data_IF_258029732584
#
_entry.id   IF_258029732584
#
_cell.length_a   1.000
_cell.length_b   1.000
_cell.length_c   1.000
_cell.angle_alpha   90.00
_cell.angle_beta   90.00
_cell.angle_gamma   90.00
#
_symmetry.space_group_name_H-M   'P 1'
#
loop_
_entity.id
_entity.type
_entity.pdbx_description
1 polymer ?
#
# COMPACT_ATOMS: atom_id res chain seq x y z
N UNK A 1 15.53 12.31 25.08
CA UNK A 1 15.56 11.21 25.04
C UNK A 1 14.74 10.64 25.98
N UNK A 2 14.62 10.24 27.24
CA UNK A 2 13.37 10.13 28.08
C UNK A 2 12.17 9.96 27.98
N UNK A 3 11.92 11.45 27.24
CA UNK A 3 10.49 12.01 26.45
C UNK A 3 9.73 11.07 25.58
N UNK A 4 10.89 10.37 24.42
CA UNK A 4 10.74 10.16 23.13
C UNK A 4 10.27 8.28 23.78
N UNK A 5 11.19 7.66 24.42
CA UNK A 5 11.14 6.39 25.25
C UNK A 5 9.87 6.47 25.82
N UNK A 6 9.42 7.29 26.64
CA UNK A 6 8.10 7.07 27.55
C UNK A 6 7.09 7.25 26.78
N UNK A 7 6.83 8.02 25.22
CA UNK A 7 5.91 8.12 24.28
C UNK A 7 6.02 6.74 23.97
N UNK A 8 6.92 6.12 23.24
CA UNK A 8 7.09 4.92 22.41
C UNK A 8 7.02 3.56 23.42
N UNK A 9 6.91 3.85 24.68
CA UNK A 9 6.75 2.74 25.63
C UNK A 9 5.05 2.70 26.26
N UNK A 10 4.71 4.18 25.77
CA UNK A 10 3.33 4.35 25.99
C UNK A 10 2.60 3.51 24.55
N UNK A 11 3.21 3.32 23.34
CA UNK A 11 2.19 3.21 22.77
C UNK A 11 2.54 1.72 22.46
N UNK A 12 2.93 1.06 22.91
CA UNK A 12 3.91 -0.48 23.37
C UNK A 12 4.55 -1.35 21.60
N UNK A 13 5.38 0.19 21.14
CA UNK A 13 5.47 -0.39 19.69
C UNK A 13 6.82 -1.25 20.10
N UNK A 14 7.10 -2.07 18.74
CA UNK A 14 8.45 -2.54 18.94
C UNK A 14 8.88 -1.87 18.26
N UNK A 15 10.43 -1.80 17.90
CA UNK A 15 11.39 -1.00 17.58
C UNK A 15 11.75 -1.58 15.97
N UNK A 16 10.60 -2.34 15.52
CA UNK A 16 10.71 -2.63 13.49
C UNK A 16 9.37 -1.69 13.41
N UNK A 17 8.37 -1.78 13.89
CA UNK A 17 7.36 -1.00 13.93
C UNK A 17 7.53 0.63 13.61
N UNK A 18 8.73 1.11 14.62
CA UNK A 18 8.80 2.24 15.28
C UNK A 18 10.11 2.62 13.61
N UNK A 19 10.50 2.40 13.08
CA UNK A 19 11.91 1.67 11.86
C UNK A 19 10.68 2.08 11.39
N UNK A 20 9.95 0.74 10.86
CA UNK A 20 8.60 0.86 9.58
C UNK A 20 8.03 2.34 8.81
N UNK A 21 7.85 2.77 10.00
CA UNK A 21 7.05 4.04 10.52
C UNK A 21 7.53 5.62 9.81
N UNK A 22 8.89 5.37 10.85
CA UNK A 22 10.01 6.64 10.30
C UNK A 22 10.57 6.51 8.79
N UNK A 23 10.82 5.16 8.20
CA UNK A 23 11.34 4.98 6.71
C UNK A 23 9.74 5.67 5.59
N UNK A 24 8.38 5.36 6.23
CA UNK A 24 7.26 5.49 5.54
C UNK A 24 7.30 7.39 5.47
N UNK A 25 7.55 7.69 6.39
CA UNK A 25 7.42 9.07 6.63
C UNK A 25 8.90 10.07 6.27
N UNK A 26 10.05 9.26 6.19
CA UNK A 26 11.13 9.81 4.73
C UNK A 26 10.44 9.90 3.52
N UNK A 27 9.86 8.54 3.60
CA UNK A 27 9.43 8.55 1.70
C UNK A 27 8.63 9.64 1.35
N UNK A 28 7.30 10.14 2.27
CA UNK A 28 6.62 10.56 2.26
C UNK A 28 7.41 12.30 2.03
N UNK A 29 8.09 12.52 3.18
CA UNK A 29 9.18 13.71 3.01
C UNK A 29 10.19 13.67 1.71
N UNK A 30 10.17 13.02 1.17
CA UNK A 30 11.01 12.49 -0.07
C UNK A 30 10.78 12.79 -0.94
N UNK A 31 9.21 12.22 -1.34
CA UNK A 31 8.29 12.65 -2.19
C UNK A 31 8.05 14.03 -2.78
N UNK A 32 7.49 15.00 -1.43
CA UNK A 32 7.12 15.71 -1.05
C UNK A 32 8.11 16.60 -1.74
N UNK A 33 9.08 16.78 -1.54
CA UNK A 33 10.28 18.06 -1.77
C UNK A 33 11.06 17.75 -3.12
N UNK A 34 10.29 16.40 -3.72
CA UNK A 34 10.38 16.32 -4.98
C UNK A 34 9.97 16.62 -6.11
N UNK A 35 8.47 16.84 -5.24
CA UNK A 35 7.51 17.11 -6.64
C UNK A 35 7.64 18.20 -7.42
N UNK A 36 8.40 19.28 -7.13
CA UNK A 36 8.94 20.26 -8.00
C UNK A 36 10.13 19.73 -9.59
N UNK A 37 10.22 18.58 -8.78
CA UNK A 37 11.52 18.10 -10.16
C UNK A 37 10.76 17.20 -11.01
N UNK A 38 9.57 16.64 -10.55
CA UNK A 38 8.81 15.40 -11.70
C UNK A 38 7.92 15.79 -12.76
N UNK A 39 7.58 17.49 -12.73
CA UNK A 39 6.70 18.42 -13.42
C UNK A 39 7.95 18.36 -14.65
N UNK A 40 8.82 18.03 -15.18
CA UNK A 40 9.88 18.43 -16.62
C UNK A 40 9.90 16.90 -17.07
N UNK A 41 9.03 15.86 -17.16
CA UNK A 41 9.35 14.64 -17.47
C UNK A 41 8.79 14.09 -18.46
N UNK A 42 7.60 14.32 -18.52
CA UNK A 42 6.28 13.37 -19.53
C UNK A 42 5.12 14.42 -19.78
N UNK A 43 4.47 14.13 -21.62
CA UNK A 43 3.46 14.77 -21.13
C UNK A 43 1.99 14.83 -20.82
N UNK A 44 2.01 13.89 -19.44
CA UNK A 44 0.77 13.87 -18.78
C UNK A 44 0.38 14.67 -18.38
N UNK A 45 -0.58 15.01 -17.56
CA UNK A 45 -1.37 16.00 -16.65
C UNK A 45 -0.33 15.84 -15.09
N UNK A 46 0.50 16.94 -15.21
CA UNK A 46 2.34 16.57 -13.87
C UNK A 46 1.57 17.01 -12.90
N UNK A 47 0.45 17.71 -12.65
CA UNK A 47 -0.17 17.75 -11.53
C UNK A 47 -0.98 16.20 -10.24
N UNK A 48 -1.51 15.86 -11.44
CA UNK A 48 -2.42 14.30 -11.29
C UNK A 48 -1.65 13.29 -10.77
N UNK A 49 -0.55 13.31 -11.41
CA UNK A 49 0.82 12.22 -11.75
C UNK A 49 1.55 12.07 -10.08
N UNK A 50 1.33 13.39 -9.68
CA UNK A 50 2.54 13.97 -8.39
C UNK A 50 1.49 13.77 -7.59
N UNK A 51 0.61 14.06 -7.63
CA UNK A 51 -0.84 13.82 -6.61
C UNK A 51 -1.24 12.65 -6.07
N UNK A 52 -1.43 11.72 -7.13
CA UNK A 52 -1.79 9.86 -7.39
C UNK A 52 -0.18 9.31 -6.21
N UNK A 53 0.38 9.79 -6.70
CA UNK A 53 1.88 8.87 -6.34
C UNK A 53 1.93 9.08 -4.55
N UNK A 54 1.94 10.87 -4.35
CA UNK A 54 1.49 11.18 -2.74
C UNK A 54 0.46 10.63 -2.10
N UNK A 55 -0.76 10.50 -2.55
CA UNK A 55 -1.91 10.18 -1.49
C UNK A 55 -1.96 8.55 -1.72
N UNK A 56 -0.97 7.79 -2.66
CA UNK A 56 -0.90 6.35 -2.37
C UNK A 56 -0.21 6.03 -1.84
N UNK A 57 1.21 7.23 -1.07
CA UNK A 57 2.15 7.17 0.33
C UNK A 57 1.39 7.05 1.13
N UNK A 58 1.03 8.60 1.23
CA UNK A 58 0.23 9.01 2.97
C UNK A 58 -0.37 7.80 3.01
N UNK A 59 -1.74 7.48 2.27
CA UNK A 59 -2.72 6.07 2.35
C UNK A 59 -1.57 4.46 2.97
N UNK A 60 -1.13 4.42 1.92
CA UNK A 60 -0.10 3.35 2.87
C UNK A 60 0.46 3.54 4.13
N UNK A 61 1.19 4.60 4.27
CA UNK A 61 1.50 5.06 5.66
C UNK A 61 0.57 5.23 6.99
N UNK A 62 -1.15 5.60 6.06
CA UNK A 62 -1.90 5.57 7.58
C UNK A 62 -2.32 3.99 7.45
N UNK A 63 -2.67 3.23 6.24
CA UNK A 63 -2.17 1.38 6.56
C UNK A 63 -1.46 1.26 7.53
N UNK A 64 -0.21 1.19 7.54
CA UNK A 64 0.66 1.07 8.45
C UNK A 64 0.39 1.30 9.61
N UNK A 65 0.31 2.47 10.05
CA UNK A 65 -0.25 3.57 11.22
C UNK A 65 -1.46 2.50 11.92
N UNK A 66 -2.41 2.34 11.53
CA UNK A 66 -3.80 1.59 11.85
C UNK A 66 -3.15 0.28 11.97
N UNK A 67 -2.38 -0.57 11.54
CA UNK A 67 -2.64 -2.16 11.77
C UNK A 67 -1.57 -2.65 12.94
N UNK A 68 -0.62 -0.97 13.46
CA UNK A 68 -0.07 -1.12 14.53
C UNK A 68 -0.58 -0.40 15.85
N UNK A 69 -2.08 -0.39 15.84
CA UNK A 69 -3.13 0.06 16.55
C UNK A 69 -2.96 1.14 17.55
N UNK A 70 -2.26 2.26 16.58
CA UNK A 70 -1.40 3.39 17.31
C UNK A 70 -2.72 4.37 17.75
N UNK A 71 -4.11 3.84 17.40
CA UNK A 71 -5.15 4.83 17.65
C UNK A 71 -6.00 3.96 19.27
N UNK A 72 -5.36 2.71 19.40
CA UNK A 72 -5.73 1.93 20.35
C UNK A 72 -7.53 1.47 19.94
N UNK A 73 -7.89 1.30 18.68
CA UNK A 73 -8.97 1.03 18.46
C UNK A 73 -9.05 -1.00 18.60
N UNK A 74 -8.21 -1.55 18.48
CA UNK A 74 -8.35 -2.82 19.66
C UNK A 74 -9.24 -3.37 20.44
N UNK A 75 -9.21 -2.21 21.92
CA UNK A 75 -10.01 -2.34 22.65
C UNK A 75 -11.30 -1.74 22.31
N UNK A 76 -12.08 -1.55 21.17
CA UNK A 76 -13.40 -0.95 20.70
C UNK A 76 -13.42 -2.54 19.95
N UNK A 77 -12.62 -3.91 20.01
CA UNK A 77 -13.23 -4.72 19.13
C UNK A 77 -13.07 -6.16 20.03
N UNK A 78 -13.62 -7.10 19.89
CA UNK A 78 -13.92 -8.27 20.02
C UNK A 78 -13.27 -8.97 18.68
N UNK A 79 -12.68 -10.73 19.36
CA UNK A 79 -11.65 -11.73 17.98
C UNK A 79 -13.04 -11.82 17.51
N UNK A 80 -12.57 -12.69 16.12
CA UNK A 80 -13.51 -13.12 15.80
C UNK A 80 -13.13 -14.34 15.05
N UNK A 81 -13.70 -15.47 15.27
CA UNK A 81 -13.20 -16.77 15.02
C UNK A 81 -11.94 -17.16 15.44
N UNK A 82 -11.79 -16.62 16.52
CA UNK A 82 -10.26 -16.68 17.02
C UNK A 82 -8.71 -16.17 16.22
N UNK A 83 -8.66 -15.54 15.19
CA UNK A 83 -8.66 -14.21 14.31
C UNK A 83 -8.03 -13.23 14.82
N UNK A 84 -7.05 -12.64 14.89
CA UNK A 84 -6.52 -11.58 15.73
C UNK A 84 -7.28 -10.23 14.88
N UNK A 85 -7.61 -10.35 14.04
CA UNK A 85 -7.82 -9.16 13.16
C UNK A 85 -9.05 -8.39 13.83
N UNK A 86 -8.89 -7.04 13.61
CA UNK A 86 -8.98 -6.27 14.69
C UNK A 86 -9.99 -4.81 14.29
N UNK A 87 -10.68 -4.33 14.90
CA UNK A 87 -11.17 -3.12 14.10
C UNK A 87 -10.05 -2.04 13.35
N UNK A 88 -8.93 -2.18 14.19
CA UNK A 88 -7.84 -0.99 13.51
C UNK A 88 -7.42 -1.69 12.45
N UNK A 89 -7.23 -2.80 12.11
CA UNK A 89 -7.03 -3.72 11.08
C UNK A 89 -8.01 -3.42 10.12
N UNK A 90 -9.45 -3.38 9.78
CA UNK A 90 -10.53 -2.76 9.08
C UNK A 90 -10.08 -1.39 8.89
N UNK A 91 -9.88 -0.65 9.39
CA UNK A 91 -9.64 0.80 9.58
C UNK A 91 -8.32 0.59 8.09
N UNK A 92 -7.04 0.04 8.07
CA UNK A 92 -6.16 -0.63 7.53
C UNK A 92 -6.52 -1.08 6.67
N UNK A 93 -7.15 -1.45 6.38
CA UNK A 93 -7.73 -2.31 4.35
C UNK A 93 -8.30 -1.03 4.20
N UNK A 94 -8.99 0.31 4.91
CA UNK A 94 -10.09 1.07 4.35
C UNK A 94 -8.36 1.77 3.70
N UNK A 95 -7.73 2.31 4.39
CA UNK A 95 -6.28 2.91 3.59
C UNK A 95 -5.85 2.40 2.67
N UNK A 96 -5.69 1.10 2.66
CA UNK A 96 -5.14 0.18 1.84
C UNK A 96 -5.79 0.23 0.42
N UNK A 97 -6.86 0.30 0.66
CA UNK A 97 -7.91 0.53 -0.57
C UNK A 97 -7.57 1.55 -1.18
N UNK A 98 -7.54 2.68 -0.49
CA UNK A 98 -7.20 4.16 -0.68
C UNK A 98 -6.46 4.24 -1.75
N UNK A 99 -5.13 3.64 -0.79
CA UNK A 99 -3.78 3.47 -1.61
C UNK A 99 -3.77 2.58 -2.78
N UNK A 100 -4.51 1.61 -2.91
CA UNK A 100 -3.96 0.55 -3.96
C UNK A 100 -5.01 1.39 -5.16
N UNK A 101 -6.61 2.50 -5.25
CA UNK A 101 -6.73 2.95 -5.69
C UNK A 101 -6.23 4.21 -6.66
N UNK A 102 -5.53 4.60 -5.38
CA UNK A 102 -4.52 5.96 -5.96
C UNK A 102 -3.26 5.51 -7.10
N UNK A 103 -2.70 4.04 -6.49
CA UNK A 103 -1.61 3.43 -7.37
C UNK A 103 -2.27 3.31 -8.71
N UNK A 104 -3.63 2.51 -8.50
CA UNK A 104 -4.24 2.24 -10.23
C UNK A 104 -4.28 3.12 -10.82
N UNK A 105 -4.67 4.30 -10.69
CA UNK A 105 -5.13 5.48 -11.24
C UNK A 105 -3.91 6.13 -11.90
N UNK A 106 -2.64 6.07 -10.89
CA UNK A 106 -1.33 6.03 -11.07
C UNK A 106 -0.57 5.36 -12.55
N UNK A 107 -0.96 4.34 -12.41
CA UNK A 107 -0.35 3.71 -13.37
C UNK A 107 -1.14 3.98 -14.56
N UNK A 108 -2.18 3.82 -14.69
CA UNK A 108 -3.20 4.80 -15.54
C UNK A 108 -2.58 5.30 -16.35
N UNK A 109 -2.43 6.80 -15.26
CA UNK A 109 -1.82 7.41 -16.19
C UNK A 109 -0.36 7.79 -16.81
N UNK A 110 0.38 6.79 -16.18
CA UNK A 110 1.63 6.10 -16.99
C UNK A 110 1.45 5.70 -18.14
N UNK A 111 -0.29 4.44 -18.19
CA UNK A 111 0.36 3.64 -19.40
C UNK A 111 -0.42 4.68 -20.44
N UNK A 112 -1.22 5.83 -20.25
CA UNK A 112 -1.72 6.64 -21.26
C UNK A 112 -1.56 7.37 -22.39
N UNK A 113 -1.53 6.76 -23.33
CA UNK A 113 -1.75 7.84 -24.82
C UNK A 113 -3.00 7.90 -25.35
N UNK A 114 -4.15 7.13 -24.93
CA UNK A 114 -5.75 7.11 -24.79
C UNK A 114 -6.55 7.12 -24.42
N UNK A 115 -7.22 8.48 -23.39
CA UNK A 115 -8.21 8.51 -22.65
C UNK A 115 -9.18 7.99 -22.79
N UNK A 116 -10.16 7.23 -23.61
CA UNK A 116 -11.19 6.39 -24.23
C UNK A 116 -11.23 5.30 -23.49
N UNK A 117 -9.95 4.47 -23.44
CA UNK A 117 -9.80 2.83 -22.79
C UNK A 117 -9.65 3.06 -21.75
N UNK A 118 -8.96 4.08 -20.97
CA UNK A 118 -8.85 4.19 -19.22
C UNK A 118 -9.86 4.80 -18.64
N UNK A 119 -10.78 5.30 -19.00
CA UNK A 119 -12.26 5.61 -18.42
C UNK A 119 -12.94 4.76 -17.70
N UNK A 120 -12.92 3.23 -18.86
CA UNK A 120 -13.87 2.61 -18.08
C UNK A 120 -13.28 1.24 -17.30
N UNK A 121 -11.63 1.67 -17.04
CA UNK A 121 -10.82 0.35 -16.23
C UNK A 121 -10.70 0.85 -15.10
N UNK A 122 -10.53 1.95 -15.05
CA UNK A 122 -10.55 3.46 -13.66
C UNK A 122 -11.47 2.84 -13.05
N UNK A 123 -12.52 2.55 -13.47
CA UNK A 123 -14.17 2.83 -12.89
C UNK A 123 -14.36 1.35 -12.05
N UNK A 124 -13.68 0.09 -12.58
CA UNK A 124 -14.43 -0.81 -12.15
C UNK A 124 -13.26 -1.13 -10.56
N UNK A 125 -11.92 -1.20 -10.93
CA UNK A 125 -10.85 -1.66 -10.04
C UNK A 125 -11.57 -0.84 -8.29
N UNK A 126 -11.23 0.61 -8.60
CA UNK A 126 -11.74 1.22 -7.11
C UNK A 126 -13.08 0.97 -6.69
N UNK A 127 -13.78 0.83 -7.48
CA UNK A 127 -15.51 0.53 -7.01
C UNK A 127 -15.36 -0.63 -6.04
N UNK A 128 -14.77 -1.76 -6.34
CA UNK A 128 -15.22 -2.95 -5.65
C UNK A 128 -14.45 -3.12 -4.42
N UNK A 129 -12.88 -2.62 -4.54
CA UNK A 129 -12.36 -2.68 -3.28
C UNK A 129 -12.36 -1.62 -2.03
N UNK A 130 -12.94 -0.50 -2.52
CA UNK A 130 -13.12 0.27 -1.58
C UNK A 130 -14.13 0.05 -0.58
N UNK A 131 -15.45 -0.22 -0.98
CA UNK A 131 -17.06 -0.43 -0.47
C UNK A 131 -16.39 -2.42 0.57
N UNK A 132 -15.80 -2.79 -0.03
CA UNK A 132 -14.74 -4.15 0.25
C UNK A 132 -14.49 -3.23 2.19
N UNK A 133 -13.55 -2.69 1.76
CA UNK A 133 -12.78 -2.01 2.62
C UNK A 133 -13.85 -1.02 3.77
N UNK A 134 -14.70 -0.61 3.21
CA UNK A 134 -15.96 0.06 4.04
C UNK A 134 -16.56 -1.27 5.06
N UNK A 135 -17.41 -2.42 4.23
CA UNK A 135 -18.00 -3.36 5.18
C UNK A 135 -17.50 -4.68 5.49
N UNK A 136 -15.77 -4.72 6.18
CA UNK A 136 -15.36 -4.84 6.59
C UNK A 136 -14.81 -4.20 7.72
N UNK A 137 -14.64 -2.42 8.00
CA UNK A 137 -15.03 -1.79 9.22
C UNK A 137 -16.20 -1.23 9.35
N UNK A 138 -17.55 -1.21 8.89
CA UNK A 138 -19.03 -1.61 9.40
C UNK A 138 -19.11 -2.67 10.23
N UNK A 139 -18.68 -3.75 10.01
CA UNK A 139 -18.71 -4.95 10.54
C UNK A 139 -18.04 -5.15 11.57
N UNK A 140 -16.94 -4.51 12.19
CA UNK A 140 -16.53 -4.18 13.19
C UNK A 140 -16.70 -3.68 14.36
N UNK A 141 -16.96 -2.13 13.81
CA UNK A 141 -17.45 -0.89 14.35
C UNK A 141 -18.83 -1.29 14.83
N UNK A 142 -20.04 -1.92 13.77
CA UNK A 142 -21.43 -2.32 14.26
C UNK A 142 -21.09 -3.57 15.27
N UNK A 143 -20.39 -3.99 15.15
CA UNK A 143 -20.87 -5.30 15.98
C UNK A 143 -21.32 -5.55 17.26
N UNK A 144 -21.05 -4.22 18.14
CA UNK A 144 -21.46 -4.21 19.49
C UNK A 144 -23.13 -3.48 19.46
N UNK A 145 -23.43 -2.66 18.58
CA UNK A 145 -24.19 -2.35 18.49
C UNK A 145 -25.60 -3.16 17.99
N UNK A 146 -25.18 -4.12 17.18
CA UNK A 146 -25.96 -5.16 16.50
C UNK A 146 -26.06 -6.22 17.47
N UNK A 147 -24.67 -6.73 18.14
CA UNK A 147 -25.20 -7.46 19.69
C UNK A 147 -26.23 -7.35 20.56
N UNK A 148 -26.43 -5.68 20.56
CA UNK A 148 -27.83 -5.22 21.69
C UNK A 148 -29.13 -5.50 20.91
N UNK A 149 -28.99 -5.29 19.76
CA UNK A 149 -30.29 -5.77 19.09
C UNK A 149 -31.36 -6.74 18.75
N UNK A 150 -30.67 -7.48 19.68
CA UNK A 150 -31.36 -9.25 19.89
C UNK A 150 -32.16 -9.41 18.30
N UNK A 151 -30.83 -9.65 17.52
CA UNK A 151 -30.90 -10.23 16.33
C UNK A 151 -30.18 -11.53 16.28
N UNK A 152 -30.46 -12.92 16.79
CA UNK A 152 -29.69 -14.19 16.61
C UNK A 152 -29.55 -14.30 15.82
N UNK A 153 -29.36 -13.67 14.54
CA UNK A 153 -28.07 -14.07 13.48
C UNK A 153 -26.81 -13.64 13.49
N UNK A 154 -25.84 -14.82 14.21
CA UNK A 154 -24.92 -15.39 14.05
C UNK A 154 -24.99 -15.58 12.60
N UNK A 155 -23.83 -15.12 11.04
CA UNK A 155 -22.98 -14.33 11.53
C UNK A 155 -22.89 -13.38 10.51
N UNK A 156 -24.07 -12.28 10.13
CA UNK A 156 -23.91 -11.50 9.05
C UNK A 156 -22.99 -10.55 8.62
N UNK A 157 -22.28 -9.84 9.84
CA UNK A 157 -21.17 -9.43 9.99
C UNK A 157 -20.17 -9.70 10.17
N UNK A 158 -19.55 -11.43 10.37
CA UNK A 158 -18.52 -12.19 10.18
C UNK A 158 -18.44 -12.70 8.24
N UNK A 159 -19.47 -13.00 7.85
CA UNK A 159 -19.38 -13.29 7.01
C UNK A 159 -19.34 -11.34 5.68
N UNK A 160 -19.60 -10.51 6.25
CA UNK A 160 -19.32 -9.09 5.41
C UNK A 160 -17.92 -8.62 5.98
N UNK A 161 -17.46 -9.07 6.80
CA UNK A 161 -15.95 -9.20 7.23
C UNK A 161 -15.38 -9.79 6.37
N UNK A 162 -15.20 -11.45 6.30
CA UNK A 162 -14.57 -12.50 5.36
C UNK A 162 -14.49 -12.05 4.06
N UNK A 163 -15.89 -12.14 3.13
CA UNK A 163 -16.01 -11.82 2.17
C UNK A 163 -15.60 -10.23 1.19
N UNK A 164 -15.83 -9.39 2.33
CA UNK A 164 -15.15 -7.68 1.70
C UNK A 164 -13.37 -8.01 2.40
N UNK A 165 -12.94 -8.68 2.95
CA UNK A 165 -11.79 -9.05 3.35
C UNK A 165 -11.16 -9.95 2.07
N UNK A 166 -11.94 -10.62 1.40
CA UNK A 166 -11.48 -11.23 0.60
C UNK A 166 -11.37 -11.06 -1.14
N UNK A 167 -12.36 -9.98 -1.27
CA UNK A 167 -12.55 -8.90 -2.26
C UNK A 167 -11.28 -8.24 -2.59
N UNK A 168 -11.42 -7.06 -0.77
CA UNK A 168 -9.82 -6.70 -1.20
C UNK A 168 -8.73 -6.90 -1.21
N UNK A 169 -8.26 -8.40 -0.71
CA UNK A 169 -7.63 -9.47 -1.13
C UNK A 169 -7.32 -10.00 -2.63
N UNK A 170 -8.26 -10.58 -3.12
CA UNK A 170 -8.20 -11.13 -4.95
C UNK A 170 -8.06 -9.15 -5.36
N UNK A 171 -8.90 -8.19 -5.03
CA UNK A 171 -8.47 -7.03 -5.89
C UNK A 171 -6.81 -6.69 -5.94
N UNK A 172 -6.30 -6.47 -4.63
CA UNK A 172 -4.81 -6.10 -4.52
C UNK A 172 -3.94 -7.36 -4.90
N UNK A 173 -3.89 -8.66 -5.12
CA UNK A 173 -3.31 -9.28 -5.97
C UNK A 173 -3.57 -8.98 -7.41
N UNK A 174 -5.06 -9.19 -8.45
CA UNK A 174 -4.94 -8.39 -9.37
C UNK A 174 -4.15 -7.09 -10.20
N UNK A 175 -4.07 -6.10 -8.85
CA UNK A 175 -3.73 -5.12 -9.27
C UNK A 175 -2.01 -5.00 -9.03
N UNK A 176 -1.36 -6.12 -8.39
CA UNK A 176 0.33 -5.91 -8.30
C UNK A 176 0.35 -6.89 -9.63
N UNK A 177 -0.50 -8.00 -10.43
CA UNK A 177 -0.19 -8.56 -11.71
C UNK A 177 -0.59 -7.31 -12.75
N UNK A 178 -1.40 -6.69 -12.56
CA UNK A 178 -1.77 -6.06 -13.65
C UNK A 178 -0.38 -4.72 -13.71
N UNK A 179 0.29 -4.23 -12.98
CA UNK A 179 0.92 -3.43 -12.70
C UNK A 179 2.64 -3.59 -13.05
N UNK A 180 2.56 -5.07 -12.35
CA UNK A 180 3.76 -5.71 -13.05
C UNK A 180 4.09 -5.42 -14.23
N UNK A 181 2.97 -6.24 -15.03
CA UNK A 181 2.97 -6.70 -16.39
C UNK A 181 2.77 -5.26 -17.08
N UNK A 182 2.16 -4.43 -17.06
CA UNK A 182 1.92 -2.98 -17.52
C UNK A 182 3.45 -1.92 -17.54
N UNK A 183 4.11 -2.34 -16.26
CA UNK A 183 5.09 -1.32 -16.23
C UNK A 183 6.59 -2.51 -16.88
N UNK A 184 6.61 -3.48 -16.84
CA UNK A 184 7.20 -4.51 -18.18
C UNK A 184 7.35 -4.03 -19.24
N UNK A 185 5.80 -4.30 -19.80
CA UNK A 185 5.58 -3.36 -21.22
C UNK A 185 5.99 -2.30 -21.55
N UNK A 186 6.03 -1.73 -20.69
CA UNK A 186 5.99 -0.24 -20.87
C UNK A 186 8.10 -0.02 -21.15
N UNK A 187 8.53 -0.41 -20.22
CA UNK A 187 10.07 -1.28 -20.11
C UNK A 187 10.13 -1.85 -21.00
N UNK A 188 9.87 -2.62 -21.65
CA UNK A 188 10.15 -3.10 -23.01
C UNK A 188 10.69 -2.80 -24.22
N UNK A 189 9.53 -1.51 -24.43
CA UNK A 189 9.30 -0.82 -25.95
C UNK A 189 9.85 0.91 -25.46
N UNK A 190 10.63 1.15 -24.15
CA UNK A 190 10.86 2.69 -24.11
C UNK A 190 12.54 2.40 -24.90
N UNK A 191 12.27 3.54 -25.57
CA UNK A 191 13.24 4.13 -26.36
C UNK A 191 14.71 4.42 -25.58
N UNK A 192 14.75 4.75 -24.35
CA UNK A 192 15.91 5.11 -23.52
C UNK A 192 16.46 4.28 -22.39
N UNK A 193 17.85 3.65 -22.49
CA UNK A 193 18.65 2.21 -21.37
C UNK A 193 17.58 3.29 -20.11
N UNK A 194 17.65 4.42 -19.52
CA UNK A 194 17.41 4.90 -18.53
C UNK A 194 15.65 4.97 -18.46
N UNK A 195 14.91 5.40 -18.89
CA UNK A 195 13.37 4.91 -18.88
C UNK A 195 13.02 3.34 -18.51
N UNK A 196 14.23 2.36 -19.40
CA UNK A 196 14.23 0.56 -19.38
C UNK A 196 13.95 0.51 -17.80
N UNK A 197 14.92 1.10 -17.07
CA UNK A 197 15.06 0.39 -15.78
C UNK A 197 14.88 1.14 -14.58
N UNK A 198 14.18 2.36 -14.96
CA UNK A 198 13.02 3.37 -14.40
C UNK A 198 12.06 2.47 -14.52
N UNK A 199 11.20 2.07 -14.95
CA UNK A 199 10.00 1.20 -15.54
C UNK A 199 10.22 -0.93 -14.69
N UNK A 200 11.33 -0.68 -14.92
CA UNK A 200 11.39 -2.41 -14.39
C UNK A 200 11.59 -2.18 -13.03
N UNK A 201 12.15 -1.09 -12.14
CA UNK A 201 11.93 -0.66 -11.06
C UNK A 201 10.77 -0.60 -10.03
N UNK A 202 10.07 0.03 -11.13
CA UNK A 202 8.58 0.44 -10.45
C UNK A 202 7.72 -1.25 -11.55
N UNK A 203 7.90 -2.11 -11.78
CA UNK A 203 7.06 -3.08 -11.75
C UNK A 203 7.62 -3.87 -10.42
N UNK A 204 9.00 -4.00 -9.81
CA UNK A 204 8.81 -4.58 -8.61
C UNK A 204 8.16 -4.02 -7.62
N UNK A 205 7.72 -2.48 -7.87
CA UNK A 205 6.17 -2.58 -6.99
C UNK A 205 4.94 -3.27 -7.16
N UNK A 206 4.60 -4.02 -8.07
CA UNK A 206 3.53 -4.69 -8.65
C UNK A 206 3.89 -6.06 -7.75
N UNK A 207 5.01 -6.94 -7.84
CA UNK A 207 5.23 -7.98 -7.12
C UNK A 207 5.05 -7.80 -5.83
N UNK A 208 5.78 -6.46 -5.12
CA UNK A 208 5.74 -6.08 -3.86
C UNK A 208 4.56 -6.04 -3.33
N UNK A 209 3.48 -5.74 -4.33
CA UNK A 209 1.98 -6.11 -3.72
C UNK A 209 1.19 -7.10 -3.36
N UNK A 210 2.01 -7.54 -4.40
CA UNK A 210 1.64 -9.42 -4.31
C UNK A 210 2.38 -10.44 -3.66
N UNK A 211 3.32 -9.77 -3.08
CA UNK A 211 4.06 -10.21 -2.31
C UNK A 211 3.26 -10.38 -0.45
N UNK A 212 3.71 -8.67 -0.42
CA UNK A 212 2.88 -8.16 1.06
C UNK A 212 1.12 -8.54 1.40
N UNK A 213 0.65 -8.73 0.22
CA UNK A 213 -0.64 -10.02 0.19
C UNK A 213 -0.98 -11.15 0.55
N UNK A 214 0.24 -11.66 -0.06
CA UNK A 214 0.57 -13.21 0.23
C UNK A 214 1.66 -13.58 2.07
N UNK A 215 1.64 -12.64 2.88
CA UNK A 215 2.37 -12.28 4.22
C UNK A 215 1.05 -12.31 4.76
N UNK A 216 0.22 -10.87 4.41
CA UNK A 216 -0.96 -10.67 5.33
C UNK A 216 -1.86 -11.75 5.25
N UNK A 217 -2.33 -12.87 4.13
CA UNK A 217 -3.39 -13.88 4.01
C UNK A 217 -2.52 -14.66 5.11
N UNK A 218 -1.43 -15.06 5.04
CA UNK A 218 -0.88 -16.08 6.16
C UNK A 218 -1.04 -15.72 7.81
N UNK A 219 -0.49 -14.45 7.71
CA UNK A 219 -0.62 -13.49 8.99
C UNK A 219 -1.85 -13.59 9.78
N UNK A 220 -3.11 -13.45 8.95
CA UNK A 220 -4.66 -13.45 8.90
C UNK A 220 -4.82 -15.01 9.38
N UNK A 221 -4.40 -16.27 9.25
CA UNK A 221 -4.48 -17.47 9.40
C UNK A 221 -3.70 -17.75 11.08
N UNK A 222 -3.08 -16.96 11.71
CA UNK A 222 -2.40 -17.58 12.69
C UNK A 222 -3.09 -17.30 14.09
N UNK A 223 -3.50 -17.83 14.70
CA UNK A 223 -4.44 -17.81 15.58
C UNK A 223 -4.50 -16.60 16.66
N UNK A 224 -5.41 -15.90 16.98
CA UNK A 224 -5.18 -14.50 18.56
C UNK A 224 -4.61 -14.94 19.64
N UNK A 225 -4.05 -16.50 19.71
CA UNK A 225 -3.81 -16.42 21.29
C UNK A 225 -1.86 -15.98 21.76
N UNK A 226 -1.19 -15.09 20.39
CA UNK A 226 0.09 -14.07 20.66
C UNK A 226 -0.28 -12.91 20.72
N UNK A 227 -0.08 -12.16 21.83
CA UNK A 227 -0.27 -10.73 21.66
C UNK A 227 0.46 -9.89 20.82
N UNK A 228 1.68 -10.79 20.85
CA UNK A 228 2.51 -9.94 20.26
C UNK A 228 2.34 -10.11 18.51
N UNK A 229 2.66 -8.71 17.80
CA UNK A 229 2.87 -8.05 16.36
C UNK A 229 3.70 -9.70 15.70
N UNK A 230 3.47 -10.56 14.53
CA UNK A 230 3.36 -11.32 14.02
C UNK A 230 4.69 -11.05 13.48
N UNK A 231 6.34 -11.58 12.77
CA UNK A 231 7.09 -11.80 12.18
C UNK A 231 6.68 -11.82 10.98
N UNK A 232 5.46 -12.14 10.57
CA UNK A 232 4.84 -12.37 9.44
C UNK A 232 4.02 -10.85 9.19
N UNK A 233 3.70 -10.36 9.83
CA UNK A 233 3.09 -8.82 9.59
C UNK A 233 4.09 -8.06 9.66
N UNK A 234 5.54 -7.91 10.01
CA UNK A 234 6.73 -7.37 10.55
C UNK A 234 6.95 -7.36 8.66
N UNK A 235 7.37 -8.65 8.49
CA UNK A 235 7.21 -8.58 6.59
C UNK A 235 6.94 -8.48 5.61
N UNK A 236 5.44 -8.36 6.13
CA UNK A 236 4.71 -7.92 4.99
C UNK A 236 3.86 -6.17 4.51
N UNK A 237 5.04 -5.62 6.02
CA UNK A 237 4.81 -4.21 5.91
C UNK A 237 6.10 -3.69 5.21
N UNK A 238 7.29 -4.51 5.90
CA UNK A 238 8.86 -4.35 5.13
C UNK A 238 8.24 -4.80 3.70
N UNK A 239 7.81 -5.53 2.90
CA UNK A 239 7.56 -5.45 1.46
C UNK A 239 6.77 -4.52 0.90
N UNK A 240 5.35 -3.80 1.79
CA UNK A 240 5.17 -2.95 1.47
C UNK A 240 5.54 -1.57 1.36
N UNK A 241 6.62 -1.22 2.14
CA UNK A 241 7.66 0.03 2.04
C UNK A 241 8.58 -0.59 0.09
N UNK A 242 8.77 -1.49 0.01
CA UNK A 242 9.35 -1.70 -1.23
C UNK A 242 8.28 -1.30 -2.29
N UNK A 243 7.06 -0.81 -2.31
CA UNK A 243 6.35 -0.79 -3.24
C UNK A 243 6.63 1.14 -3.31
N UNK A 244 7.05 2.01 -2.19
CA UNK A 244 6.82 3.40 -1.99
C UNK A 244 8.76 3.42 -2.56
N UNK A 245 9.47 3.18 -2.01
CA UNK A 245 11.16 2.39 -2.64
C UNK A 245 11.05 2.70 -4.22
N UNK A 246 10.42 1.53 -4.37
CA UNK A 246 10.78 0.92 -6.30
C UNK A 246 9.67 2.09 -6.63
N UNK A 247 8.66 2.72 -6.77
CA UNK A 247 8.19 4.03 -6.99
C UNK A 247 9.09 5.10 -7.40
N UNK A 248 9.48 5.69 -6.28
CA UNK A 248 10.32 6.51 -5.68
C UNK A 248 11.72 6.10 -6.47
N UNK A 249 12.42 5.72 -6.50
CA UNK A 249 13.52 4.96 -7.48
C UNK A 249 13.41 5.47 -8.97
N UNK A 250 12.23 4.35 -9.41
CA UNK A 250 11.79 4.29 -10.69
C UNK A 250 11.62 5.62 -11.10
N UNK A 251 10.83 6.35 -10.62
CA UNK A 251 9.69 7.46 -11.30
C UNK A 251 10.52 8.66 -10.94
N UNK A 252 11.07 9.03 -9.51
CA UNK A 252 11.65 10.54 -9.51
C UNK A 252 13.24 10.58 -9.39
N UNK A 253 14.07 9.53 -9.69
CA UNK A 253 15.29 9.70 -9.53
C UNK A 253 15.90 8.94 -10.74
N UNK A 254 15.58 9.44 -11.84
CA UNK A 254 16.47 9.66 -13.23
C UNK A 254 18.18 9.68 -13.45
N UNK A 255 18.19 11.48 -12.44
CA UNK A 255 19.29 11.51 -12.70
C UNK A 255 20.58 10.67 -12.05
N UNK A 256 20.22 9.97 -10.91
CA UNK A 256 21.21 8.63 -10.20
C UNK A 256 21.04 8.11 -11.40
N UNK A 257 20.46 7.10 -11.99
CA UNK A 257 20.68 6.07 -13.22
C UNK A 257 21.56 6.84 -14.25
N UNK A 258 21.25 7.80 -14.67
CA UNK A 258 21.95 8.81 -15.81
C UNK A 258 23.45 8.82 -14.91
N UNK A 259 23.51 9.64 -13.72
CA UNK A 259 25.03 9.69 -13.55
C UNK A 259 25.90 8.13 -13.25
N UNK A 260 24.67 6.89 -12.57
CA UNK A 260 25.80 5.63 -13.07
C UNK A 260 25.83 5.22 -14.42
N UNK A 261 25.08 5.21 -15.07
CA UNK A 261 25.46 5.06 -16.64
C UNK A 261 26.55 5.94 -17.09
N UNK A 262 26.54 7.35 -17.30
CA UNK A 262 27.66 7.84 -17.57
C UNK A 262 28.99 7.52 -16.96
N UNK A 263 29.51 7.35 -15.86
CA UNK A 263 30.41 6.91 -15.15
C UNK A 263 30.36 5.51 -15.25
N UNK A 264 29.34 4.24 -15.44
CA UNK A 264 29.94 3.13 -16.33
C UNK A 264 30.77 3.12 -17.89
N UNK A 265 29.99 4.08 -18.65
CA UNK A 265 30.35 4.36 -19.86
C UNK A 265 31.64 4.72 -19.97
N UNK A 266 32.12 5.78 -19.07
CA UNK A 266 33.61 6.29 -18.67
C UNK A 266 35.00 5.25 -18.83
N UNK A 267 34.81 4.27 -17.28
CA UNK A 267 34.95 3.20 -17.05
C UNK A 267 34.94 1.95 -18.09
N UNK A 268 34.37 2.06 -19.37
CA UNK A 268 34.65 1.27 -19.94
C UNK A 268 35.93 1.62 -21.22
N UNK A 269 35.40 2.96 -21.67
CA UNK A 269 36.55 3.75 -22.79
C UNK A 269 37.71 4.13 -21.83
N UNK A 270 38.27 3.91 -20.80
CA UNK A 270 39.22 3.70 -19.95
C UNK A 270 40.23 2.67 -19.76
#
# INVERSE_FOLDING_TARGET
MAFITDYFAFLDLTIWEIILLCMELVFIFLWSLNISHFSRRRKTDKSKVVLYILLTSIFYTFGVIQAVDILGLDQWSEPIFEFKLSAAYGVAVIFSSLASFFFYSFGLEVFGKDPRKAKRSKFWFGIFDFPAGIMICLGKIMKPFWNQLVLDFMPLYDVLFFVGFGIHLIATFFLGIFLFINFNKVAKYSDTRIDRVSFRLMSISGVSVVASYILWVVEGLIPATQSEVSPIGIAGWGVALLISVSMYLGYAQPKFFRKMFEEKEIRIRT
#
